data_IF_850084843350
#
_entry.id   IF_850084843350
#
_cell.length_a   1.000
_cell.length_b   1.000
_cell.length_c   1.000
_cell.angle_alpha   90.00
_cell.angle_beta   90.00
_cell.angle_gamma   90.00
#
_symmetry.space_group_name_H-M   'P 1'
#
loop_
_entity.id
_entity.type
_entity.pdbx_description
1 polymer ?
#
# COMPACT_ATOMS: atom_id res chain seq x y z
N UNK A 1 -17.33 22.33 18.88
CA UNK A 1 -16.38 21.88 17.53
C UNK A 1 -15.63 20.61 17.31
N UNK A 2 -15.93 19.73 16.18
CA UNK A 2 -15.15 18.36 15.72
C UNK A 2 -13.94 19.25 15.19
N UNK A 3 -12.67 19.10 16.09
CA UNK A 3 -11.37 19.18 15.60
C UNK A 3 -10.95 18.72 15.09
N UNK A 4 -11.21 18.70 13.70
CA UNK A 4 -10.54 18.10 12.63
C UNK A 4 -9.27 17.05 12.58
N UNK A 5 -8.60 16.21 12.67
CA UNK A 5 -7.54 15.03 12.77
C UNK A 5 -7.05 15.46 11.83
N UNK A 6 -5.77 16.42 12.05
CA UNK A 6 -4.82 16.83 10.89
C UNK A 6 -4.26 15.33 10.56
N UNK A 7 -4.21 14.78 9.93
CA UNK A 7 -3.58 13.52 9.14
C UNK A 7 -2.08 14.22 8.82
N UNK A 8 -0.59 13.93 9.93
CA UNK A 8 0.35 14.21 9.38
C UNK A 8 1.33 12.96 8.73
N UNK A 9 1.23 11.81 9.54
CA UNK A 9 2.58 10.48 9.47
C UNK A 9 1.88 9.38 8.83
N UNK A 10 2.08 9.35 7.85
CA UNK A 10 1.59 8.49 6.89
C UNK A 10 2.63 7.49 6.56
N UNK A 11 2.29 5.85 6.49
CA UNK A 11 2.84 4.84 6.33
C UNK A 11 2.17 3.88 5.14
N UNK A 12 2.76 3.50 4.20
CA UNK A 12 1.87 2.62 3.68
C UNK A 12 2.70 0.91 4.05
N UNK A 13 1.30 0.05 4.27
CA UNK A 13 1.70 -1.49 4.00
C UNK A 13 1.27 -2.37 2.91
N UNK A 14 2.33 -2.93 2.60
CA UNK A 14 1.68 -4.18 1.63
C UNK A 14 1.80 -5.49 1.91
N UNK A 15 0.89 -5.97 0.74
CA UNK A 15 0.46 -7.49 1.38
C UNK A 15 1.47 -8.46 1.14
N UNK A 16 2.28 -8.66 0.18
CA UNK A 16 3.13 -9.24 -0.46
C UNK A 16 4.72 -8.94 0.00
N UNK A 17 5.59 -9.67 0.40
CA UNK A 17 7.41 -9.26 0.83
C UNK A 17 7.72 -8.25 -0.26
N UNK A 18 8.61 -7.56 -0.16
CA UNK A 18 9.28 -6.92 -1.24
C UNK A 18 9.65 -7.40 -2.20
N UNK A 19 9.69 -7.44 -3.49
CA UNK A 19 9.92 -8.03 -4.38
C UNK A 19 11.32 -8.11 -4.40
N UNK A 20 11.53 -9.25 -4.91
CA UNK A 20 13.51 -10.09 -4.80
C UNK A 20 14.03 -9.52 -5.67
N UNK A 21 13.37 -9.71 -7.26
CA UNK A 21 14.06 -9.13 -8.41
C UNK A 21 14.26 -7.73 -9.10
N UNK A 22 14.80 -7.13 -9.26
CA UNK A 22 15.35 -5.51 -9.41
C UNK A 22 13.92 -5.20 -10.67
N UNK A 23 13.54 -5.79 -11.57
CA UNK A 23 12.65 -5.26 -12.42
C UNK A 23 11.37 -5.37 -11.88
N UNK A 24 10.71 -6.36 -11.33
CA UNK A 24 9.45 -6.73 -10.41
C UNK A 24 9.71 -5.16 -8.98
N UNK A 25 11.22 -5.24 -8.83
CA UNK A 25 10.83 -3.92 -7.90
C UNK A 25 10.71 -2.75 -8.45
N UNK A 26 11.70 -2.33 -9.80
CA UNK A 26 11.13 -0.95 -10.34
C UNK A 26 10.10 -0.91 -10.47
N UNK A 27 9.20 -1.41 -11.45
CA UNK A 27 7.65 -1.24 -11.31
C UNK A 27 7.25 -1.22 -10.64
N UNK A 28 6.94 -2.28 -9.31
CA UNK A 28 6.55 -1.39 -8.09
C UNK A 28 6.50 -0.13 -7.54
N UNK A 29 8.12 0.29 -7.48
CA UNK A 29 8.48 1.48 -6.94
C UNK A 29 7.34 2.61 -7.72
N UNK A 30 7.53 2.38 -9.54
CA UNK A 30 6.73 3.36 -10.29
C UNK A 30 5.40 3.36 -10.27
N UNK A 31 5.09 2.41 -9.95
CA UNK A 31 3.20 2.14 -9.29
C UNK A 31 3.13 3.41 -8.27
N UNK A 32 3.53 2.85 -7.37
CA UNK A 32 3.37 3.78 -5.86
C UNK A 32 3.60 5.02 -5.93
N UNK A 33 4.97 5.20 -6.97
CA UNK A 33 5.08 7.31 -7.39
C UNK A 33 3.80 7.32 -8.08
N UNK A 34 3.33 6.60 -9.01
CA UNK A 34 1.95 7.09 -9.91
C UNK A 34 0.96 7.35 -8.94
N UNK A 35 0.61 6.68 -7.89
CA UNK A 35 -0.19 6.46 -6.58
C UNK A 35 -0.11 8.18 -6.44
N UNK A 36 1.13 8.44 -5.66
CA UNK A 36 1.32 9.28 -4.79
C UNK A 36 1.40 10.87 -5.77
N UNK A 37 1.55 11.01 -7.38
CA UNK A 37 1.29 11.77 -7.81
C UNK A 37 -0.05 12.10 -7.96
N UNK A 38 -1.02 11.05 -7.96
CA UNK A 38 -2.22 11.29 -7.81
C UNK A 38 -3.28 11.96 -6.65
N UNK A 39 -2.61 11.17 -5.74
CA UNK A 39 -3.10 11.60 -4.28
C UNK A 39 -2.75 12.97 -3.57
N UNK A 40 -1.11 13.58 -3.73
CA UNK A 40 -0.70 14.71 -4.08
C UNK A 40 -1.14 15.60 -4.69
N UNK A 41 -2.04 15.45 -5.95
CA UNK A 41 -2.85 16.28 -6.71
C UNK A 41 -4.21 16.81 -5.91
N UNK A 42 -5.02 15.51 -5.38
CA UNK A 42 -6.09 15.87 -5.02
C UNK A 42 -5.71 16.01 -3.22
N UNK A 43 -4.86 16.04 -2.29
CA UNK A 43 -4.91 16.33 -0.66
C UNK A 43 -3.18 16.65 -0.46
N UNK A 44 -2.66 17.36 -1.22
CA UNK A 44 -1.54 17.97 -1.13
C UNK A 44 -0.95 18.35 0.27
N UNK A 45 -1.63 18.54 1.03
CA UNK A 45 -1.43 18.76 2.47
C UNK A 45 -1.09 17.53 3.56
N UNK A 46 -1.70 16.59 2.66
CA UNK A 46 -1.80 14.82 3.56
C UNK A 46 -0.73 13.99 2.82
N UNK A 47 -0.36 14.04 1.38
CA UNK A 47 0.63 13.80 0.72
C UNK A 47 1.43 14.74 0.01
N UNK A 48 2.54 15.80 0.55
CA UNK A 48 3.37 16.38 0.26
C UNK A 48 4.38 16.10 -0.90
N UNK A 49 4.40 14.97 -0.68
CA UNK A 49 5.52 14.17 -1.75
C UNK A 49 4.90 13.35 -2.54
N UNK A 50 5.64 13.26 -3.88
CA UNK A 50 5.82 11.85 -4.90
C UNK A 50 6.06 10.75 -5.24
N UNK A 51 7.52 11.08 -4.64
CA UNK A 51 8.10 10.18 -4.07
C UNK A 51 8.17 8.91 -3.06
N UNK A 52 7.59 7.38 -3.60
CA UNK A 52 7.77 6.44 -2.55
C UNK A 52 8.66 6.88 -0.80
N UNK A 53 10.53 6.98 -1.37
CA UNK A 53 11.21 7.25 -0.79
C UNK A 53 11.08 7.74 0.65
N UNK A 54 10.07 8.78 0.44
CA UNK A 54 9.48 10.14 1.37
C UNK A 54 8.57 9.10 2.46
N UNK A 55 8.22 7.94 2.24
CA UNK A 55 7.05 7.91 2.99
C UNK A 55 8.05 5.82 3.44
N UNK A 56 7.13 6.14 4.90
CA UNK A 56 7.56 5.11 5.60
C UNK A 56 6.78 3.54 4.99
N UNK A 57 7.45 2.71 3.93
CA UNK A 57 7.06 1.49 3.53
C UNK A 57 7.45 0.32 4.15
N UNK A 58 6.60 -0.75 4.91
CA UNK A 58 5.56 -1.49 5.61
C UNK A 58 6.07 -2.62 4.76
N UNK A 59 6.27 -3.62 4.84
CA UNK A 59 6.04 -5.21 4.70
C UNK A 59 5.57 -5.94 5.85
N UNK A 60 4.67 -6.78 6.07
CA UNK A 60 3.99 -7.41 6.87
C UNK A 60 5.10 -8.34 7.15
N UNK A 61 5.98 -8.96 6.85
CA UNK A 61 7.26 -9.99 6.95
C UNK A 61 7.82 -9.55 6.30
N UNK A 62 9.68 -9.54 7.04
CA UNK A 62 10.61 -9.13 6.62
C UNK A 62 11.73 -9.89 5.96
N UNK A 63 11.69 -11.23 5.39
CA UNK A 63 12.67 -12.04 4.81
C UNK A 63 11.57 -12.81 4.09
N UNK A 64 11.93 -12.98 2.52
CA UNK A 64 11.93 -13.98 1.85
C UNK A 64 13.14 -14.56 1.94
N UNK A 65 12.37 -15.69 2.58
CA UNK A 65 13.81 -17.11 2.41
C UNK A 65 13.53 -17.79 1.21
N UNK A 66 15.00 -17.99 0.87
CA UNK A 66 15.46 -18.85 -0.03
C UNK A 66 15.12 -20.41 0.73
N UNK A 67 14.71 -20.76 1.76
CA UNK A 67 14.47 -22.13 2.37
C UNK A 67 13.41 -22.34 2.75
N UNK A 68 12.47 -24.00 1.34
CA UNK A 68 11.72 -24.12 1.38
C UNK A 68 11.11 -24.50 2.91
N UNK A 69 11.58 -24.27 3.74
CA UNK A 69 10.57 -24.98 5.23
C UNK A 69 10.40 -23.87 5.67
N UNK A 70 10.59 -22.19 5.15
CA UNK A 70 9.98 -20.82 5.77
C UNK A 70 8.98 -21.08 6.26
N UNK A 71 7.91 -21.65 4.99
CA UNK A 71 6.32 -21.51 5.48
C UNK A 71 5.96 -20.96 7.17
N UNK A 72 6.51 -21.57 7.81
CA UNK A 72 6.28 -21.68 9.73
C UNK A 72 6.38 -20.39 10.18
N UNK A 73 8.37 -20.01 9.46
CA UNK A 73 8.57 -18.27 10.27
C UNK A 73 8.73 -17.13 9.40
N UNK A 74 7.20 -17.22 8.26
CA UNK A 74 6.95 -16.41 7.66
C UNK A 74 5.82 -15.49 8.15
N UNK A 75 4.64 -16.20 8.84
CA UNK A 75 3.36 -15.76 9.42
C UNK A 75 2.87 -14.58 9.75
N UNK A 76 2.24 -13.99 9.09
CA UNK A 76 2.02 -12.35 9.54
C UNK A 76 1.68 -12.25 11.36
N UNK A 77 1.48 -13.12 11.90
CA UNK A 77 0.07 -13.26 13.44
C UNK A 77 1.63 -13.84 14.24
N UNK A 78 3.53 -13.92 13.80
CA UNK A 78 4.14 -14.28 14.40
C UNK A 78 4.14 -12.92 15.29
N UNK A 79 4.36 -13.47 16.92
CA UNK A 79 4.88 -12.21 17.78
C UNK A 79 6.06 -11.12 17.19
N UNK A 80 6.86 -11.85 16.73
CA UNK A 80 8.29 -11.31 16.64
C UNK A 80 7.86 -10.06 15.32
N UNK A 81 6.60 -10.65 14.59
CA UNK A 81 6.43 -9.43 12.95
C UNK A 81 5.57 -8.76 13.81
N UNK A 82 4.84 -9.27 14.79
CA UNK A 82 3.85 -8.21 15.07
C UNK A 82 4.19 -6.90 15.97
N UNK A 83 5.27 -7.51 16.41
CA UNK A 83 6.19 -6.40 17.36
C UNK A 83 7.14 -5.41 16.82
N UNK A 84 7.91 -5.97 15.22
CA UNK A 84 8.03 -5.40 14.42
C UNK A 84 6.90 -4.20 13.97
N UNK A 85 5.91 -4.99 13.55
CA UNK A 85 4.88 -3.98 13.11
C UNK A 85 4.39 -2.85 14.15
N UNK A 86 4.27 -2.77 15.08
CA UNK A 86 4.16 -2.09 16.20
C UNK A 86 5.25 -1.43 16.47
N UNK A 87 6.47 -1.39 16.32
CA UNK A 87 7.70 -0.33 16.42
C UNK A 87 7.62 0.21 14.67
N UNK A 88 7.16 0.11 13.71
CA UNK A 88 7.76 0.38 12.77
C UNK A 88 6.77 1.62 12.27
N UNK A 89 4.98 1.38 12.91
CA UNK A 89 3.82 2.32 12.98
C UNK A 89 3.97 3.33 14.43
N UNK A 90 4.48 3.14 15.04
CA UNK A 90 4.55 3.82 16.35
C UNK A 90 4.30 5.27 15.94
N UNK A 91 5.20 6.31 15.22
CA UNK A 91 4.99 7.56 15.22
C UNK A 91 3.46 7.60 14.11
N UNK A 92 3.04 7.01 13.18
CA UNK A 92 2.29 6.99 11.97
C UNK A 92 0.82 7.21 12.66
N UNK A 93 0.14 7.96 12.14
CA UNK A 93 -1.57 8.53 12.07
C UNK A 93 -2.13 8.01 11.70
N UNK A 94 -1.69 7.11 10.01
CA UNK A 94 -2.58 6.85 9.77
C UNK A 94 -1.62 5.58 8.42
N UNK A 95 -2.34 4.27 8.77
CA UNK A 95 -1.84 3.88 7.72
C UNK A 95 -2.55 3.27 6.41
N UNK A 96 -2.22 3.68 5.51
CA UNK A 96 -2.50 2.75 4.22
C UNK A 96 -2.45 1.10 4.08
N UNK A 97 -3.31 0.16 3.65
CA UNK A 97 -3.28 -1.63 3.77
C UNK A 97 -3.37 -1.61 2.11
N UNK A 98 -2.30 -1.58 1.69
CA UNK A 98 -2.51 -1.97 0.21
C UNK A 98 -2.56 -3.52 0.27
N UNK A 99 -4.04 -3.99 0.16
CA UNK A 99 -4.41 -5.83 0.27
C UNK A 99 -4.88 -5.96 1.51
N UNK A 100 -5.46 -7.27 1.23
CA UNK A 100 -6.17 -8.04 2.39
C UNK A 100 -5.01 -8.62 3.08
N UNK A 101 -3.62 -8.91 2.98
CA UNK A 101 -2.41 -9.50 3.93
C UNK A 101 -2.55 -8.45 4.74
N UNK A 102 -2.20 -7.20 4.60
CA UNK A 102 -1.59 -5.68 5.00
C UNK A 102 -2.53 -5.40 6.20
N UNK A 103 -3.94 -5.63 5.82
CA UNK A 103 -5.05 -4.75 6.78
C UNK A 103 -4.79 -5.97 7.70
N UNK A 104 -4.80 -7.16 7.64
CA UNK A 104 -4.85 -8.42 8.22
C UNK A 104 -3.89 -7.71 9.32
N UNK A 105 -2.39 -7.90 8.91
CA UNK A 105 -1.48 -8.05 9.77
C UNK A 105 -1.48 -6.66 10.89
N UNK A 106 -2.40 -5.30 10.67
CA UNK A 106 -2.52 -4.32 11.15
C UNK A 106 -3.78 -4.65 12.26
N UNK A 107 -4.29 -5.48 11.75
CA UNK A 107 -5.54 -5.66 12.59
C UNK A 107 -5.20 -6.29 13.52
N UNK A 108 -4.53 -7.74 13.42
CA UNK A 108 -3.48 -8.17 14.31
C UNK A 108 -2.33 -7.27 15.26
N UNK A 109 -2.13 -6.63 14.76
CA UNK A 109 -0.82 -6.06 15.69
C UNK A 109 -1.97 -4.91 16.58
N UNK A 110 -2.98 -4.40 16.27
CA UNK A 110 -3.76 -3.62 17.29
C UNK A 110 -4.93 -4.44 18.44
N UNK A 111 -5.18 -5.92 17.80
CA UNK A 111 -5.78 -6.33 18.63
C UNK A 111 -4.47 -6.71 20.21
N UNK A 112 -3.41 -7.12 19.96
CA UNK A 112 -2.44 -7.49 20.88
C UNK A 112 -1.69 -5.93 21.35
N UNK A 113 -2.02 -4.71 20.88
CA UNK A 113 -1.00 -3.71 20.95
C UNK A 113 -1.79 -2.19 20.56
N UNK A 114 -3.17 -2.11 21.37
CA UNK A 114 -4.03 -1.26 21.26
C UNK A 114 -3.40 0.50 20.77
N UNK A 115 -3.73 1.04 19.76
CA UNK A 115 -3.53 2.13 19.59
C UNK A 115 -4.43 2.86 18.57
N UNK A 116 -4.37 4.40 18.50
CA UNK A 116 -5.32 4.77 18.13
C UNK A 116 -4.73 5.39 16.74
N UNK A 117 -4.94 4.72 15.64
CA UNK A 117 -4.50 5.07 14.41
C UNK A 117 -5.49 5.04 13.71
N UNK A 118 -5.85 5.54 12.34
CA UNK A 118 -6.59 5.76 11.06
C UNK A 118 -6.18 4.58 10.40
N UNK A 119 -7.17 3.32 9.65
CA UNK A 119 -6.78 2.65 8.65
C UNK A 119 -7.18 2.57 7.23
N UNK A 120 -6.62 2.82 6.08
CA UNK A 120 -7.36 2.35 4.97
C UNK A 120 -6.80 1.42 4.42
N UNK A 121 -8.41 0.88 3.86
CA UNK A 121 -8.03 -0.71 3.15
C UNK A 121 -8.19 -0.32 1.71
N UNK A 122 -7.07 -0.66 0.97
CA UNK A 122 -7.64 -0.84 -0.33
C UNK A 122 -7.08 -2.16 -0.78
N UNK A 123 -7.44 -2.69 -2.39
CA UNK A 123 -7.03 -3.84 -3.06
C UNK A 123 -5.49 -3.58 -3.11
N UNK A 124 -5.33 -5.39 -3.39
CA UNK A 124 -3.69 -5.46 -3.97
C UNK A 124 -3.13 -4.17 -5.20
N UNK A 125 -2.01 -3.72 -5.09
CA UNK A 125 -1.24 -3.49 -6.40
C UNK A 125 -0.28 -4.61 -7.13
N UNK A 126 -1.59 -5.44 -8.05
CA UNK A 126 -1.35 -6.47 -8.32
C UNK A 126 -0.48 -6.08 -9.85
N UNK A 127 0.59 -6.69 -10.28
CA UNK A 127 1.42 -6.17 -11.13
C UNK A 127 0.82 -5.99 -11.91
N UNK A 128 0.92 -5.20 -13.19
CA UNK A 128 0.24 -4.85 -14.16
C UNK A 128 0.09 -5.96 -15.27
N UNK A 129 -0.77 -6.74 -15.45
CA UNK A 129 -1.26 -7.95 -15.91
C UNK A 129 -1.25 -6.93 -17.86
N UNK A 130 -0.21 -7.06 -18.48
CA UNK A 130 -0.22 -6.51 -19.86
C UNK A 130 -1.44 -6.99 -20.51
N UNK A 131 -2.57 -6.21 -20.55
CA UNK A 131 -3.76 -6.76 -21.42
C UNK A 131 -3.16 -6.56 -22.92
N UNK A 132 -3.19 -7.42 -23.91
CA UNK A 132 -3.84 -7.21 -25.35
C UNK A 132 -4.67 -6.57 -25.54
N UNK A 133 -5.30 -5.27 -25.59
CA UNK A 133 -6.78 -4.56 -26.46
C UNK A 133 -6.36 -5.06 -27.75
N UNK A 134 -7.06 -5.44 -28.42
CA UNK A 134 -6.75 -6.04 -30.01
C UNK A 134 -8.00 -4.33 -30.12
N UNK A 135 -7.23 -3.48 -30.92
CA UNK A 135 -8.45 -2.60 -31.88
C UNK A 135 -9.14 -3.23 -32.52
N UNK A 136 -10.51 -2.46 -32.66
CA UNK A 136 -11.50 -3.27 -33.99
C UNK A 136 -10.82 -2.74 -35.30
N UNK A 137 -10.01 -2.17 -35.82
CA UNK A 137 -9.55 -1.69 -37.00
C UNK A 137 -8.49 -2.02 -37.48
N UNK A 138 -7.42 -2.87 -38.34
CA UNK A 138 -6.63 -3.35 -38.40
C UNK A 138 -5.31 -3.02 -38.49
N UNK A 139 -4.33 -3.77 -38.50
CA UNK A 139 -2.91 -3.70 -38.13
C UNK A 139 -2.33 -3.48 -36.49
N UNK A 140 -1.72 -4.31 -35.98
CA UNK A 140 -0.86 -4.69 -34.92
C UNK A 140 -1.50 -4.52 -33.16
N UNK A 141 -1.43 -5.57 -32.73
CA UNK A 141 -2.03 -5.52 -30.96
C UNK A 141 -0.75 -3.89 -30.61
N UNK A 142 -1.27 -2.93 -30.57
CA UNK A 142 -0.41 -1.79 -29.83
C UNK A 142 -0.54 -2.16 -27.92
N UNK A 143 0.51 -2.23 -27.48
CA UNK A 143 0.40 -2.43 -25.99
C UNK A 143 0.34 -1.45 -25.24
N UNK A 144 -0.65 -1.25 -24.95
CA UNK A 144 -1.51 -0.26 -23.99
C UNK A 144 -1.11 -0.66 -22.54
N UNK A 145 -0.79 -0.24 -21.64
CA UNK A 145 -0.15 -0.63 -20.83
C UNK A 145 -1.28 0.45 -19.04
N UNK A 146 -2.11 0.33 -19.30
CA UNK A 146 -3.32 0.88 -18.54
C UNK A 146 -2.96 0.65 -16.92
N UNK A 147 -2.75 1.54 -16.43
CA UNK A 147 -2.41 1.56 -15.21
C UNK A 147 -3.69 1.43 -14.10
N UNK A 148 -4.75 0.50 -14.72
CA UNK A 148 -6.09 0.52 -13.97
C UNK A 148 -6.04 0.08 -12.45
N UNK A 149 -5.03 -0.06 -12.28
CA UNK A 149 -4.87 -0.19 -10.86
C UNK A 149 -4.74 0.25 -9.63
N UNK A 150 -3.62 1.30 -10.08
CA UNK A 150 -3.43 2.75 -10.11
C UNK A 150 -4.63 3.43 -9.72
N UNK A 151 -5.30 3.84 -11.03
CA UNK A 151 -7.15 4.33 -10.52
C UNK A 151 -7.45 4.22 -9.41
N UNK A 152 -7.75 2.88 -9.42
CA UNK A 152 -9.14 1.80 -8.94
C UNK A 152 -8.20 2.33 -7.15
N UNK A 153 -7.13 1.97 -6.45
CA UNK A 153 -6.72 2.29 -5.39
C UNK A 153 -6.51 3.22 -4.82
N UNK A 154 -6.52 4.40 -6.25
CA UNK A 154 -6.77 5.95 -5.96
C UNK A 154 -7.90 5.91 -5.51
N UNK A 155 -9.20 5.86 -6.00
CA UNK A 155 -10.38 5.79 -5.57
C UNK A 155 -10.69 5.17 -4.44
N UNK A 156 -10.22 4.66 -4.19
CA UNK A 156 -11.03 3.48 -2.99
C UNK A 156 -9.92 4.39 -1.84
N UNK A 157 -8.36 5.22 -1.87
CA UNK A 157 -7.95 5.96 -0.71
C UNK A 157 -9.15 7.25 -0.36
N UNK A 158 -9.40 7.24 -1.89
CA UNK A 158 -10.30 9.20 -2.03
C UNK A 158 -11.26 8.81 -0.99
N UNK A 159 -12.07 7.70 -1.30
CA UNK A 159 -13.49 7.55 -0.96
C UNK A 159 -13.58 7.41 0.72
N UNK A 160 -12.64 6.75 1.36
CA UNK A 160 -11.92 6.81 2.82
C UNK A 160 -11.43 7.87 3.42
N UNK A 161 -10.47 8.81 2.56
CA UNK A 161 -10.32 9.97 2.87
C UNK A 161 -11.09 10.68 2.85
N UNK A 162 -12.22 11.32 2.23
CA UNK A 162 -13.60 11.36 2.42
C UNK A 162 -14.37 11.43 3.64
N UNK A 163 -14.39 10.17 4.30
CA UNK A 163 -14.92 9.26 5.21
C UNK A 163 -14.77 9.91 6.57
N UNK A 164 -13.12 9.79 6.53
CA UNK A 164 -12.39 10.16 7.60
C UNK A 164 -12.11 11.94 7.77
N UNK A 165 -12.15 12.51 6.71
CA UNK A 165 -12.51 14.03 6.75
C UNK A 165 -13.62 14.53 7.16
N UNK A 166 -15.01 14.10 7.23
CA UNK A 166 -16.10 14.67 6.52
C UNK A 166 -16.19 15.45 5.40
N UNK A 167 -16.02 15.09 4.46
CA UNK A 167 -16.27 15.70 3.54
C UNK A 167 -16.96 14.95 1.90
#
# INVERSE_FOLDING_TARGET
MITQRVIKDIGFIFSYMKPISPQPLYRFKQQVNDLLVRLNKHYPTIFPYTNYAQYCLIWPIDKPSNNPNYVEYAMINEPANLERLKTVVKDLDTVICIGEKAHFAIQKMLELYPKDINIIKTRNLVYPISRHIKRNYNEEPSRFRTNMQVINIFKEIDQQLKTLLKV
#
